data_IF_582370774597
#
_entry.id   IF_582370774597
#
_cell.length_a   1.000
_cell.length_b   1.000
_cell.length_c   1.000
_cell.angle_alpha   90.00
_cell.angle_beta   90.00
_cell.angle_gamma   90.00
#
_symmetry.space_group_name_H-M   'P 1'
#
loop_
_entity.id
_entity.type
_entity.pdbx_description
1 polymer ?
#
# COMPACT_ATOMS: atom_id res chain seq x y z
N UNK A 1 -5.44 146.52 -15.30
CA UNK A 1 -4.53 147.66 -15.05
C UNK A 1 -3.02 147.66 -14.20
N UNK A 2 -2.20 147.97 -15.26
CA UNK A 2 -0.86 148.18 -13.86
C UNK A 2 -0.88 150.19 -14.20
N UNK A 3 -0.32 150.34 -13.38
CA UNK A 3 -0.04 151.93 -12.93
C UNK A 3 0.61 152.56 -14.54
N UNK A 4 -0.02 154.25 -14.84
CA UNK A 4 0.22 155.10 -15.45
C UNK A 4 1.79 155.48 -14.30
N UNK A 5 3.05 155.69 -15.21
CA UNK A 5 4.20 156.05 -15.08
C UNK A 5 3.82 157.93 -15.27
N UNK A 6 3.78 159.07 -14.74
CA UNK A 6 3.58 160.58 -14.95
C UNK A 6 4.85 161.14 -15.76
N UNK A 7 4.82 161.71 -17.18
CA UNK A 7 5.58 162.48 -17.77
C UNK A 7 6.09 163.31 -16.64
N UNK A 8 7.52 162.88 -16.18
CA UNK A 8 8.26 164.32 -15.65
C UNK A 8 9.32 164.57 -16.66
N UNK A 9 9.34 165.69 -17.13
CA UNK A 9 10.22 166.21 -17.99
C UNK A 9 11.38 166.75 -16.65
N UNK A 10 12.80 165.76 -16.96
CA UNK A 10 14.16 165.88 -16.53
C UNK A 10 14.98 166.82 -17.33
N UNK A 11 15.73 167.75 -16.65
CA UNK A 11 16.75 168.64 -17.06
C UNK A 11 17.87 168.16 -18.41
N UNK A 12 18.23 168.41 -19.13
CA UNK A 12 19.11 167.72 -20.08
C UNK A 12 20.27 167.91 -19.39
N UNK A 13 20.71 166.53 -18.68
CA UNK A 13 22.15 166.61 -17.71
C UNK A 13 23.01 167.00 -19.11
N UNK A 14 23.44 167.92 -18.91
CA UNK A 14 25.01 167.86 -19.53
C UNK A 14 25.27 166.48 -19.36
N UNK A 15 25.92 165.72 -20.72
CA UNK A 15 26.52 164.45 -21.26
C UNK A 15 28.01 164.73 -20.29
N UNK A 16 28.15 163.62 -19.28
CA UNK A 16 29.94 163.70 -19.55
C UNK A 16 30.48 163.15 -20.30
N UNK A 17 31.76 163.77 -20.77
CA UNK A 17 32.20 163.54 -21.84
C UNK A 17 32.69 162.10 -21.86
N UNK A 18 32.34 161.24 -22.94
CA UNK A 18 32.57 159.66 -22.54
C UNK A 18 33.99 159.53 -22.97
N UNK A 19 34.68 159.63 -21.43
CA UNK A 19 36.60 159.12 -21.84
C UNK A 19 36.37 158.01 -22.75
N UNK A 20 37.38 157.97 -24.12
CA UNK A 20 38.12 156.61 -24.38
C UNK A 20 39.10 156.18 -24.03
N UNK A 21 39.34 155.21 -23.62
CA UNK A 21 41.12 155.15 -22.79
C UNK A 21 41.82 156.17 -21.82
N UNK A 22 41.14 157.25 -21.38
CA UNK A 22 41.56 158.38 -20.67
C UNK A 22 41.09 159.89 -21.37
N UNK A 23 41.07 159.60 -22.78
CA UNK A 23 41.34 161.20 -23.23
C UNK A 23 39.38 161.21 -23.09
N UNK A 24 39.46 162.94 -24.43
CA UNK A 24 38.27 162.95 -24.80
C UNK A 24 38.22 162.98 -26.06
N UNK A 25 37.13 162.50 -26.90
CA UNK A 25 36.69 162.71 -28.05
C UNK A 25 37.71 163.86 -29.07
N UNK A 26 37.59 164.97 -28.33
CA UNK A 26 38.69 165.99 -29.43
C UNK A 26 39.69 166.32 -28.90
N UNK A 27 40.62 165.14 -28.18
CA UNK A 27 41.76 165.06 -27.92
C UNK A 27 42.76 164.15 -28.46
N UNK A 28 41.85 163.29 -29.68
CA UNK A 28 42.10 161.71 -29.96
C UNK A 28 42.60 162.02 -31.36
N UNK A 29 43.45 161.84 -32.09
CA UNK A 29 43.68 161.97 -33.71
C UNK A 29 43.07 161.25 -34.21
N UNK A 30 42.15 161.46 -35.42
CA UNK A 30 41.74 160.63 -36.58
C UNK A 30 42.25 159.14 -36.52
N UNK A 31 43.23 159.25 -36.64
CA UNK A 31 43.60 157.71 -36.78
C UNK A 31 43.64 156.80 -35.29
N UNK A 32 44.10 157.35 -33.91
CA UNK A 32 43.19 156.95 -33.00
C UNK A 32 42.11 156.82 -32.38
N UNK A 33 41.24 157.53 -33.01
CA UNK A 33 39.95 157.14 -32.93
C UNK A 33 39.53 155.62 -33.91
N UNK A 34 40.23 155.69 -35.32
CA UNK A 34 39.64 154.82 -36.15
C UNK A 34 40.38 153.72 -35.82
N UNK A 35 41.65 153.43 -34.83
CA UNK A 35 41.98 152.51 -34.32
C UNK A 35 41.22 151.80 -33.15
N UNK A 36 40.54 152.84 -32.61
CA UNK A 36 39.35 152.34 -31.57
C UNK A 36 38.01 151.75 -31.46
N UNK A 37 38.08 152.65 -32.86
CA UNK A 37 36.70 151.66 -33.00
C UNK A 37 36.35 150.42 -34.06
N UNK A 38 38.15 150.13 -34.47
CA UNK A 38 38.26 148.86 -35.34
C UNK A 38 38.43 147.85 -33.95
N UNK A 39 39.19 148.49 -33.50
CA UNK A 39 39.19 147.53 -31.63
C UNK A 39 37.71 146.98 -30.80
N UNK A 40 36.86 147.92 -30.55
CA UNK A 40 35.60 147.76 -30.34
C UNK A 40 34.92 147.17 -31.00
N UNK A 41 35.04 147.20 -32.64
CA UNK A 41 34.34 146.47 -33.37
C UNK A 41 34.56 144.98 -33.42
N UNK A 42 35.95 144.88 -33.32
CA UNK A 42 36.33 143.20 -33.23
C UNK A 42 36.33 142.80 -31.89
N UNK A 43 36.39 143.53 -30.83
CA UNK A 43 35.63 143.40 -29.33
C UNK A 43 34.26 142.80 -29.81
N UNK A 44 32.95 143.32 -30.06
CA UNK A 44 31.90 143.17 -30.31
C UNK A 44 31.85 141.90 -30.88
N UNK A 45 32.79 141.71 -31.94
CA UNK A 45 32.47 140.45 -32.92
C UNK A 45 33.13 139.06 -32.21
N UNK A 46 34.11 139.14 -31.65
CA UNK A 46 34.45 138.04 -30.28
C UNK A 46 33.39 137.87 -29.55
N UNK A 47 32.91 139.09 -28.61
CA UNK A 47 31.45 138.47 -27.78
C UNK A 47 30.25 137.85 -28.51
N UNK A 48 30.22 138.26 -29.89
CA UNK A 48 28.58 137.27 -30.75
C UNK A 48 29.37 136.31 -30.87
N UNK A 49 30.62 135.92 -31.03
CA UNK A 49 31.39 134.20 -31.74
C UNK A 49 30.93 133.46 -30.20
N UNK A 50 31.21 134.36 -28.88
CA UNK A 50 31.17 133.81 -27.97
C UNK A 50 29.88 133.66 -27.43
N UNK A 51 29.16 134.25 -27.36
CA UNK A 51 27.62 134.07 -26.90
C UNK A 51 26.99 132.61 -28.08
N UNK A 52 27.69 133.01 -29.02
CA UNK A 52 26.97 132.11 -30.50
C UNK A 52 27.64 130.52 -30.07
N UNK A 53 28.70 130.32 -29.47
CA UNK A 53 29.25 129.36 -28.61
C UNK A 53 28.58 128.80 -27.39
N UNK A 54 28.57 129.38 -26.75
CA UNK A 54 27.60 129.53 -25.52
C UNK A 54 26.24 129.07 -25.52
N UNK A 55 25.81 129.70 -26.63
CA UNK A 55 24.23 129.23 -26.72
C UNK A 55 24.18 127.67 -27.43
N UNK A 56 24.98 127.38 -28.14
CA UNK A 56 25.12 125.77 -28.89
C UNK A 56 25.51 124.71 -28.18
N UNK A 57 26.22 124.83 -27.24
CA UNK A 57 26.95 124.20 -26.26
C UNK A 57 25.68 124.12 -24.86
N UNK A 58 25.13 124.93 -24.72
CA UNK A 58 24.01 124.76 -23.65
C UNK A 58 22.87 124.41 -24.36
N UNK A 59 22.44 124.01 -25.66
CA UNK A 59 21.31 123.45 -26.63
C UNK A 59 21.93 122.41 -26.60
N UNK A 60 23.37 122.03 -26.73
CA UNK A 60 23.68 120.20 -26.52
C UNK A 60 23.71 119.91 -25.32
N UNK A 61 24.44 120.61 -24.73
CA UNK A 61 23.53 119.88 -22.93
C UNK A 61 22.20 119.97 -22.53
N UNK A 62 21.64 120.60 -23.14
CA UNK A 62 20.09 120.12 -22.85
C UNK A 62 19.49 119.20 -23.81
N UNK A 63 19.64 119.16 -25.03
CA UNK A 63 19.68 117.60 -26.03
C UNK A 63 20.19 116.59 -25.37
N UNK A 64 21.11 116.53 -24.43
CA UNK A 64 21.84 115.24 -24.20
C UNK A 64 20.88 114.76 -22.49
N UNK A 65 20.68 116.30 -21.76
CA UNK A 65 19.43 115.77 -20.39
C UNK A 65 18.84 115.32 -21.09
N UNK A 66 17.87 115.99 -22.23
CA UNK A 66 16.56 115.43 -22.56
C UNK A 66 16.52 114.68 -23.12
N UNK A 67 17.42 113.12 -23.74
CA UNK A 67 17.97 112.15 -24.24
C UNK A 67 17.88 111.44 -22.98
N UNK A 68 18.94 111.85 -21.96
CA UNK A 68 19.03 110.75 -20.97
C UNK A 68 17.88 110.28 -19.66
N UNK A 69 17.20 111.76 -19.70
CA UNK A 69 15.90 111.85 -18.95
C UNK A 69 14.54 110.81 -19.50
N UNK A 70 14.44 110.79 -20.66
CA UNK A 70 13.25 109.73 -21.92
C UNK A 70 14.29 108.55 -21.36
N UNK A 71 15.72 108.44 -21.91
CA UNK A 71 16.41 106.88 -21.91
C UNK A 71 16.00 106.54 -19.89
N UNK A 72 16.19 107.13 -18.90
CA UNK A 72 15.74 106.80 -17.21
C UNK A 72 13.98 107.07 -16.95
N UNK A 73 12.99 107.41 -18.27
CA UNK A 73 12.05 107.03 -18.12
C UNK A 73 11.88 105.98 -18.65
N UNK A 74 12.11 105.36 -19.80
CA UNK A 74 12.09 104.01 -20.50
C UNK A 74 12.15 102.46 -19.74
N UNK A 75 13.92 103.01 -19.01
CA UNK A 75 14.13 102.15 -18.29
C UNK A 75 13.60 101.91 -16.99
N UNK A 76 13.29 102.54 -16.52
CA UNK A 76 12.48 102.66 -14.74
C UNK A 76 10.89 102.18 -15.30
N UNK A 77 10.24 102.15 -16.65
CA UNK A 77 8.88 101.87 -17.04
C UNK A 77 9.24 100.33 -17.28
N UNK A 78 10.31 100.18 -18.20
CA UNK A 78 10.97 98.61 -17.85
C UNK A 78 10.97 97.88 -16.70
N UNK A 79 11.33 98.23 -16.31
CA UNK A 79 12.04 97.97 -14.26
C UNK A 79 10.49 97.26 -13.94
N UNK A 80 9.84 98.35 -13.71
CA UNK A 80 8.13 98.04 -12.92
C UNK A 80 7.87 97.41 -13.79
N UNK A 81 7.71 97.11 -14.81
CA UNK A 81 6.78 95.76 -15.55
C UNK A 81 7.39 94.32 -15.53
N UNK A 82 8.33 94.90 -15.54
CA UNK A 82 9.82 93.24 -14.89
C UNK A 82 9.10 92.95 -13.65
N UNK A 83 9.24 94.07 -12.99
CA UNK A 83 8.89 93.73 -11.11
C UNK A 83 7.45 93.09 -11.24
N UNK A 84 6.32 93.60 -11.95
CA UNK A 84 4.82 93.15 -11.78
C UNK A 84 4.91 91.87 -12.67
N UNK A 85 5.75 91.48 -13.82
CA UNK A 85 5.65 90.01 -14.31
C UNK A 85 6.09 89.11 -13.08
N UNK A 86 7.34 89.37 -12.91
CA UNK A 86 7.80 88.26 -11.23
C UNK A 86 6.73 88.07 -10.70
N UNK A 87 6.27 89.32 -10.06
CA UNK A 87 5.07 88.69 -8.65
C UNK A 87 4.18 88.41 -9.42
N UNK A 88 3.41 88.34 -10.97
CA UNK A 88 2.31 87.58 -10.91
C UNK A 88 2.67 86.34 -11.25
N UNK A 89 3.95 85.94 -11.81
CA UNK A 89 4.64 84.57 -12.22
C UNK A 89 5.00 84.02 -10.57
N UNK A 90 5.34 84.51 -9.37
CA UNK A 90 5.08 84.53 -8.64
C UNK A 90 4.04 83.96 -7.73
N UNK A 91 2.91 84.56 -7.58
CA UNK A 91 1.76 84.46 -7.45
C UNK A 91 1.10 82.95 -7.93
N UNK A 92 1.08 82.56 -9.49
CA UNK A 92 0.77 81.85 -10.38
C UNK A 92 1.27 80.59 -9.67
N UNK A 93 2.94 80.37 -9.25
CA UNK A 93 3.75 79.04 -8.88
C UNK A 93 2.70 79.00 -7.25
N UNK A 94 2.65 79.93 -6.36
CA UNK A 94 2.25 79.59 -5.26
C UNK A 94 1.05 78.85 -5.36
N UNK A 95 0.03 79.28 -6.15
CA UNK A 95 -1.10 78.61 -6.47
C UNK A 95 -0.85 77.17 -6.91
N UNK A 96 -0.22 77.33 -8.10
CA UNK A 96 0.20 76.02 -8.60
C UNK A 96 0.70 75.00 -7.67
N UNK A 97 1.73 75.24 -6.87
CA UNK A 97 1.77 74.61 -5.59
C UNK A 97 0.99 74.53 -4.63
N UNK A 98 0.23 75.17 -4.14
CA UNK A 98 -1.20 74.82 -3.42
C UNK A 98 -2.40 73.54 -4.16
N UNK A 99 -2.38 73.55 -5.33
CA UNK A 99 -3.13 72.78 -6.17
C UNK A 99 -2.30 71.41 -5.98
N UNK A 100 -1.47 71.43 -6.77
CA UNK A 100 -0.82 70.11 -6.21
C UNK A 100 -0.45 69.00 -5.12
N UNK A 101 -0.39 70.02 -3.88
CA UNK A 101 -0.41 70.03 -2.33
C UNK A 101 -1.72 69.55 -2.53
N UNK A 102 -2.47 69.91 -2.59
CA UNK A 102 -4.20 69.18 -2.59
C UNK A 102 -4.34 67.83 -3.49
N UNK A 103 -3.88 68.39 -4.86
CA UNK A 103 -3.65 66.69 -5.06
C UNK A 103 -2.92 65.75 -4.42
N UNK A 104 -2.17 66.04 -4.11
CA UNK A 104 -1.35 64.90 -3.46
C UNK A 104 -1.70 64.72 -1.95
N UNK A 105 -2.63 64.92 -1.28
CA UNK A 105 -3.42 64.95 -0.28
C UNK A 105 -4.29 64.02 -0.67
N UNK A 106 -5.33 64.53 -1.71
CA UNK A 106 -6.68 63.79 -1.87
C UNK A 106 -5.88 62.23 -2.52
N UNK A 107 -4.68 62.27 -3.64
CA UNK A 107 -4.95 60.94 -3.98
C UNK A 107 -4.28 59.77 -2.93
N UNK A 108 -3.40 60.42 -1.78
CA UNK A 108 -3.03 59.74 -0.47
C UNK A 108 -4.25 59.26 0.29
N UNK A 109 -5.87 59.89 0.20
CA UNK A 109 -7.00 59.42 0.97
C UNK A 109 -7.68 58.36 0.40
N UNK A 110 -7.58 58.96 -1.00
CA UNK A 110 -8.11 57.55 -1.95
C UNK A 110 -7.45 56.35 -2.20
N UNK A 111 -6.22 56.40 -2.05
CA UNK A 111 -5.41 55.64 -1.79
C UNK A 111 -5.48 54.36 -0.24
N UNK A 112 -6.04 55.45 0.82
CA UNK A 112 -5.94 54.86 2.54
C UNK A 112 -7.41 54.44 2.46
N UNK A 113 -8.30 55.11 1.46
CA UNK A 113 -9.81 54.41 1.23
C UNK A 113 -9.54 53.20 0.94
N UNK A 114 -9.05 52.87 -0.31
CA UNK A 114 -9.03 52.05 -0.82
C UNK A 114 -8.53 50.56 -0.29
N UNK A 115 -7.38 51.17 0.36
CA UNK A 115 -6.88 49.68 1.25
C UNK A 115 -7.78 49.63 2.18
N UNK A 116 -8.52 51.00 3.31
CA UNK A 116 -9.39 50.27 4.35
C UNK A 116 -10.56 49.56 3.91
N UNK A 117 -10.92 49.30 2.52
CA UNK A 117 -12.58 48.88 1.94
C UNK A 117 -11.70 47.48 1.52
N UNK A 118 -10.57 47.19 0.88
CA UNK A 118 -10.32 46.03 0.59
C UNK A 118 -9.45 45.12 1.81
N UNK A 119 -9.54 45.67 3.03
CA UNK A 119 -9.07 44.85 4.36
C UNK A 119 -10.40 44.62 4.76
N UNK A 120 -11.54 45.48 5.09
CA UNK A 120 -12.49 45.27 5.31
C UNK A 120 -13.02 43.79 4.74
N UNK A 121 -12.98 43.97 3.42
CA UNK A 121 -13.83 42.92 2.73
C UNK A 121 -12.96 41.20 3.00
N UNK A 122 -11.79 41.61 2.53
CA UNK A 122 -10.78 40.49 3.23
C UNK A 122 -11.16 40.03 4.49
N UNK A 123 -11.28 41.09 5.70
CA UNK A 123 -11.54 40.24 7.29
C UNK A 123 -13.16 40.10 7.14
N UNK A 124 -14.09 40.24 6.26
CA UNK A 124 -15.56 40.10 5.88
C UNK A 124 -15.67 38.97 5.45
N UNK A 125 -14.81 38.38 4.74
CA UNK A 125 -14.70 37.11 3.69
C UNK A 125 -14.08 36.05 4.58
N UNK A 126 -12.88 36.21 4.97
CA UNK A 126 -12.30 35.61 5.99
C UNK A 126 -13.20 34.89 7.08
N UNK A 127 -13.96 35.44 8.15
CA UNK A 127 -15.45 35.47 8.62
C UNK A 127 -16.16 35.00 8.03
N UNK A 128 -17.20 34.89 7.07
CA UNK A 128 -17.98 34.09 6.46
C UNK A 128 -17.53 32.97 6.22
N UNK A 129 -16.12 32.90 5.58
CA UNK A 129 -15.55 31.28 5.70
C UNK A 129 -15.63 30.96 6.68
N UNK A 130 -15.56 31.26 7.71
CA UNK A 130 -14.36 30.72 9.28
C UNK A 130 -16.28 30.10 9.64
N UNK A 131 -17.17 31.01 9.72
CA UNK A 131 -18.07 30.93 9.87
C UNK A 131 -18.81 29.42 9.28
N UNK A 132 -18.73 29.41 8.23
CA UNK A 132 -19.31 28.16 7.32
C UNK A 132 -18.84 27.06 7.68
N UNK A 133 -16.98 27.01 7.55
CA UNK A 133 -16.44 25.77 8.26
C UNK A 133 -16.93 25.43 9.55
N UNK A 134 -17.35 26.15 10.48
CA UNK A 134 -17.63 25.98 12.07
C UNK A 134 -18.69 25.26 12.08
N UNK A 135 -19.97 25.72 11.03
CA UNK A 135 -21.08 25.09 10.63
C UNK A 135 -21.02 23.80 9.74
N UNK A 136 -20.31 23.48 8.98
CA UNK A 136 -19.43 21.89 8.33
C UNK A 136 -18.91 21.28 9.23
N UNK A 137 -17.92 21.55 10.36
CA UNK A 137 -17.70 21.16 11.45
C UNK A 137 -18.76 20.17 12.47
N UNK A 138 -20.03 21.74 12.79
CA UNK A 138 -20.86 20.96 13.64
C UNK A 138 -21.74 19.87 12.87
N UNK A 139 -21.79 20.08 11.56
CA UNK A 139 -22.81 18.98 10.97
C UNK A 139 -22.20 17.69 10.84
N UNK A 140 -21.14 17.74 10.92
CA UNK A 140 -20.15 16.08 10.84
C UNK A 140 -20.07 15.89 12.32
N UNK A 141 -19.89 16.51 13.39
CA UNK A 141 -19.91 16.18 14.82
C UNK A 141 -21.70 15.23 14.94
N UNK A 142 -22.13 16.47 14.58
CA UNK A 142 -23.74 15.67 14.69
C UNK A 142 -24.29 14.38 13.86
N UNK A 143 -23.59 14.59 12.56
CA UNK A 143 -23.88 13.04 11.64
C UNK A 143 -22.97 11.95 12.39
N UNK A 144 -21.71 12.36 12.84
CA UNK A 144 -21.24 11.22 13.60
C UNK A 144 -21.97 10.82 15.02
N UNK A 145 -22.50 11.62 15.70
CA UNK A 145 -22.90 11.08 17.00
C UNK A 145 -24.08 11.04 16.53
N UNK A 146 -25.09 10.77 15.59
CA UNK A 146 -26.25 10.17 15.14
C UNK A 146 -26.02 8.48 14.53
N UNK A 147 -25.28 8.67 13.69
CA UNK A 147 -24.61 7.20 13.25
C UNK A 147 -23.86 6.02 14.64
N UNK A 148 -23.27 6.92 15.95
CA UNK A 148 -22.64 6.39 16.63
C UNK A 148 -23.80 5.99 17.72
N UNK A 149 -25.11 6.33 17.83
CA UNK A 149 -26.49 5.98 18.09
C UNK A 149 -26.86 5.03 17.22
N UNK A 150 -26.66 5.25 16.27
CA UNK A 150 -27.62 3.90 15.12
C UNK A 150 -26.63 2.42 15.54
N UNK A 151 -25.32 2.73 15.42
CA UNK A 151 -24.35 1.17 15.90
C UNK A 151 -24.65 0.97 17.00
N UNK A 152 -24.98 1.72 18.07
CA UNK A 152 -25.40 1.05 19.62
C UNK A 152 -26.93 0.49 19.05
N UNK A 153 -27.48 1.43 18.63
CA UNK A 153 -29.16 0.78 18.07
C UNK A 153 -29.05 0.03 18.18
N UNK A 154 -28.85 -0.63 16.76
CA UNK A 154 -28.75 -2.18 16.48
C UNK A 154 -27.57 -3.02 17.14
N UNK A 155 -28.54 -3.44 17.93
CA UNK A 155 -28.28 -4.48 19.02
C UNK A 155 -28.16 -5.65 18.56
N UNK A 156 -26.70 -5.67 18.40
CA UNK A 156 -25.87 -7.32 17.87
C UNK A 156 -25.85 -8.01 19.00
N UNK A 157 -25.72 -7.64 20.40
CA UNK A 157 -25.52 -8.20 21.38
C UNK A 157 -26.74 -9.79 21.70
N UNK A 158 -28.13 -9.02 21.19
CA UNK A 158 -28.97 -10.38 21.92
C UNK A 158 -29.06 -11.13 20.68
N UNK A 159 -28.90 -10.84 19.60
CA UNK A 159 -28.69 -11.99 18.53
C UNK A 159 -27.33 -13.03 18.36
N UNK A 160 -26.25 -12.36 18.99
CA UNK A 160 -25.17 -13.08 19.17
C UNK A 160 -25.54 -13.96 20.26
N UNK A 161 -26.25 -13.54 21.44
CA UNK A 161 -26.51 -14.16 22.48
C UNK A 161 -27.29 -15.59 22.54
N UNK A 162 -28.02 -15.06 21.32
CA UNK A 162 -29.52 -15.70 21.28
C UNK A 162 -28.52 -17.35 19.77
N UNK A 163 -28.26 -16.62 19.24
CA UNK A 163 -27.24 -17.69 18.15
C UNK A 163 -25.87 -18.80 19.66
N UNK A 164 -25.72 -18.14 20.08
CA UNK A 164 -24.33 -18.81 21.21
C UNK A 164 -24.98 -19.67 21.91
N UNK A 165 -26.73 -19.42 22.53
CA UNK A 165 -27.66 -19.89 23.52
C UNK A 165 -27.82 -21.38 22.66
N UNK A 166 -28.39 -21.04 20.96
CA UNK A 166 -28.70 -22.35 20.40
C UNK A 166 -27.53 -23.51 19.82
N UNK A 167 -26.34 -22.78 19.82
CA UNK A 167 -25.31 -23.47 19.52
C UNK A 167 -24.88 -24.68 20.28
N UNK A 168 -25.24 -23.95 21.66
CA UNK A 168 -24.85 -24.45 23.11
C UNK A 168 -25.75 -25.64 23.49
N UNK A 169 -27.04 -25.57 22.67
CA UNK A 169 -28.08 -26.38 23.08
C UNK A 169 -27.97 -27.53 21.63
N UNK A 170 -27.37 -27.47 20.75
CA UNK A 170 -27.40 -28.34 19.71
C UNK A 170 -26.09 -29.11 20.21
N UNK A 171 -25.11 -28.10 20.46
CA UNK A 171 -24.31 -29.36 21.14
C UNK A 171 -24.35 -30.34 21.78
N UNK A 172 -25.41 -30.17 23.19
CA UNK A 172 -25.39 -30.52 24.00
C UNK A 172 -26.75 -31.55 23.86
N UNK A 173 -27.81 -31.52 23.11
CA UNK A 173 -28.55 -32.69 22.36
C UNK A 173 -27.62 -33.65 21.55
N UNK A 174 -26.46 -33.04 20.75
CA UNK A 174 -25.37 -34.06 19.94
C UNK A 174 -24.56 -34.96 20.88
N UNK A 175 -24.39 -34.51 21.98
CA UNK A 175 -23.40 -35.18 22.97
C UNK A 175 -24.41 -36.24 23.76
N UNK A 176 -25.55 -35.95 24.09
CA UNK A 176 -26.49 -36.47 24.54
C UNK A 176 -26.83 -38.24 23.80
N UNK A 177 -27.23 -38.08 22.21
CA UNK A 177 -27.13 -38.63 21.28
C UNK A 177 -26.07 -39.39 21.30
N UNK A 178 -25.04 -38.94 21.01
CA UNK A 178 -23.64 -39.73 21.31
C UNK A 178 -23.13 -40.46 22.14
N UNK A 179 -23.79 -40.03 23.67
CA UNK A 179 -23.76 -40.56 24.75
C UNK A 179 -24.76 -42.12 24.65
N UNK A 180 -25.86 -41.68 24.09
CA UNK A 180 -26.90 -42.96 23.97
C UNK A 180 -25.92 -43.57 23.24
N UNK A 181 -25.78 -44.18 21.97
CA UNK A 181 -25.42 -44.76 21.00
C UNK A 181 -23.79 -45.57 21.69
N UNK A 182 -23.30 -44.76 22.37
CA UNK A 182 -21.93 -44.90 22.81
C UNK A 182 -22.41 -46.06 24.54
N UNK A 183 -23.33 -45.97 24.88
CA UNK A 183 -24.03 -47.20 26.58
C UNK A 183 -24.84 -48.15 25.39
N UNK A 184 -25.25 -47.66 24.12
CA UNK A 184 -26.32 -49.12 23.36
C UNK A 184 -25.11 -50.04 22.93
N UNK A 185 -23.71 -49.53 22.27
CA UNK A 185 -22.66 -50.47 21.83
C UNK A 185 -21.91 -51.21 23.20
N UNK A 186 -21.49 -50.53 24.01
CA UNK A 186 -21.19 -51.26 25.17
C UNK A 186 -21.96 -51.85 25.74
N UNK A 187 -23.64 -52.26 25.75
CA UNK A 187 -24.46 -53.06 26.32
C UNK A 187 -24.48 -54.22 25.50
N UNK A 188 -24.14 -53.91 23.80
CA UNK A 188 -24.00 -55.14 23.00
C UNK A 188 -22.78 -55.49 22.84
N UNK A 189 -21.67 -55.35 22.90
CA UNK A 189 -20.70 -55.86 23.09
C UNK A 189 -20.47 -56.77 24.69
N UNK A 190 -20.94 -56.26 25.85
CA UNK A 190 -21.14 -56.97 27.02
C UNK A 190 -21.53 -58.55 26.84
N UNK A 191 -22.54 -58.13 25.93
CA UNK A 191 -23.52 -59.45 25.71
C UNK A 191 -23.06 -60.41 24.79
N UNK A 192 -22.20 -59.77 24.00
CA UNK A 192 -21.26 -60.74 23.03
C UNK A 192 -20.38 -61.56 23.48
N UNK A 193 -19.83 -60.84 24.50
CA UNK A 193 -18.62 -61.43 25.37
C UNK A 193 -19.43 -62.26 26.60
N UNK A 194 -20.41 -62.25 26.91
CA UNK A 194 -20.92 -63.19 27.54
C UNK A 194 -21.22 -64.44 26.83
N UNK A 195 -22.05 -64.38 25.46
CA UNK A 195 -22.38 -65.60 24.67
C UNK A 195 -20.78 -66.24 24.37
N UNK A 196 -19.81 -65.35 24.09
CA UNK A 196 -18.60 -66.20 23.53
C UNK A 196 -17.68 -66.53 25.16
N UNK A 197 -18.04 -66.65 26.11
CA UNK A 197 -17.79 -67.31 27.30
C UNK A 197 -18.84 -68.69 27.30
N UNK A 198 -20.01 -68.30 27.31
CA UNK A 198 -20.93 -69.80 27.16
C UNK A 198 -20.22 -70.43 26.05
N UNK A 199 -20.30 -70.24 24.79
CA UNK A 199 -19.73 -71.26 23.92
C UNK A 199 -18.37 -71.75 23.95
N UNK A 200 -17.32 -71.07 25.02
CA UNK A 200 -15.86 -71.83 25.57
C UNK A 200 -16.64 -72.60 26.32
N UNK A 201 -17.65 -72.78 27.41
CA UNK A 201 -17.48 -73.54 28.64
C UNK A 201 -18.15 -74.59 27.61
N UNK A 202 -19.02 -74.70 26.99
CA UNK A 202 -19.53 -75.71 25.90
C UNK A 202 -18.56 -76.59 25.35
N UNK A 203 -16.86 -76.21 24.59
CA UNK A 203 -16.25 -76.66 23.95
C UNK A 203 -15.42 -77.06 24.80
N UNK A 204 -15.72 -77.03 26.09
CA UNK A 204 -14.27 -77.36 27.92
C UNK A 204 -15.07 -78.90 28.05
N UNK A 205 -16.58 -78.60 27.66
CA UNK A 205 -17.35 -79.91 28.44
C UNK A 205 -17.27 -80.97 27.20
N UNK A 206 -17.00 -80.21 26.24
CA UNK A 206 -17.48 -81.78 24.65
C UNK A 206 -15.90 -82.13 24.83
N UNK A 207 -14.82 -81.70 25.27
CA UNK A 207 -13.33 -81.91 24.73
C UNK A 207 -12.90 -82.85 26.15
N UNK A 208 -13.75 -82.63 27.23
CA UNK A 208 -13.84 -84.32 28.05
C UNK A 208 -14.50 -84.85 27.80
N UNK A 209 -15.66 -84.90 27.16
CA UNK A 209 -16.17 -86.17 26.80
C UNK A 209 -15.50 -87.02 25.76
N UNK A 210 -14.96 -86.54 25.32
CA UNK A 210 -13.60 -87.34 23.83
C UNK A 210 -12.75 -87.43 24.96
N UNK A 211 -12.12 -86.94 25.82
CA UNK A 211 -11.14 -87.47 26.62
C UNK A 211 -11.66 -89.10 27.33
N UNK A 212 -12.87 -89.14 27.65
CA UNK A 212 -13.30 -89.77 28.43
C UNK A 212 -13.50 -91.17 27.78
N UNK A 213 -14.16 -91.04 26.29
CA UNK A 213 -13.99 -91.90 25.46
C UNK A 213 -13.18 -92.57 24.96
N UNK A 214 -11.84 -91.86 24.57
CA UNK A 214 -10.83 -92.38 23.80
C UNK A 214 -10.15 -93.60 24.98
N UNK A 215 -9.61 -92.96 26.44
CA UNK A 215 -8.82 -93.39 27.17
C UNK A 215 -9.78 -95.34 27.31
N UNK A 216 -11.34 -95.41 27.09
CA UNK A 216 -12.04 -96.47 26.91
C UNK A 216 -12.09 -97.70 26.17
N UNK A 217 -11.36 -96.78 24.93
CA UNK A 217 -11.31 -97.67 23.73
C UNK A 217 -9.81 -98.47 23.52
N UNK A 218 -9.25 -97.38 24.24
CA UNK A 218 -7.84 -97.89 23.87
C UNK A 218 -7.57 -99.27 25.25
N UNK A 219 -8.02 -99.13 26.30
CA UNK A 219 -7.98 -100.49 27.26
C UNK A 219 -8.41 -102.05 26.59
N UNK A 220 -9.67 -101.38 25.48
CA UNK A 220 -10.32 -102.86 25.05
C UNK A 220 -9.38 -103.42 24.39
N UNK A 221 -8.71 -102.93 23.11
CA UNK A 221 -7.39 -103.07 22.83
C UNK A 221 -6.45 -103.47 22.93
N UNK A 222 -6.01 -102.96 24.05
CA UNK A 222 -4.36 -103.73 24.89
C UNK A 222 -4.81 -105.00 25.38
N UNK A 223 -6.24 -105.29 25.82
CA UNK A 223 -6.28 -106.63 26.34
C UNK A 223 -6.10 -107.76 25.14
N UNK A 224 -6.68 -107.38 24.21
CA UNK A 224 -7.20 -108.10 23.06
C UNK A 224 -5.74 -108.79 22.29
N UNK A 225 -4.96 -107.64 22.01
CA UNK A 225 -3.60 -107.63 21.69
C UNK A 225 -2.71 -108.62 22.16
N UNK A 226 -2.73 -108.58 24.12
CA UNK A 226 -1.76 -109.76 24.72
C UNK A 226 -2.09 -111.23 24.76
N UNK A 227 -3.36 -111.24 25.14
CA UNK A 227 -4.25 -112.72 24.27
C UNK A 227 -3.95 -113.32 23.11
N UNK A 228 -3.91 -112.82 21.82
CA UNK A 228 -3.90 -112.67 20.74
C UNK A 228 -1.76 -113.23 20.29
N UNK A 229 -1.00 -112.03 20.88
CA UNK A 229 0.36 -112.53 21.17
C UNK A 229 0.57 -114.18 21.83
N UNK A 230 -0.06 -114.14 22.92
CA UNK A 230 0.20 -115.44 23.46
C UNK A 230 -0.16 -116.72 22.92
N UNK A 231 -1.33 -116.94 22.34
CA UNK A 231 -1.71 -117.82 21.60
C UNK A 231 -0.79 -118.64 19.96
N UNK A 232 -0.93 -117.13 19.60
CA UNK A 232 0.00 -117.37 18.22
C UNK A 232 1.72 -118.24 19.03
N UNK A 233 2.17 -117.55 20.24
CA UNK A 233 3.26 -118.60 20.25
C UNK A 233 3.21 -119.45 20.72
N UNK A 234 1.86 -120.22 21.42
CA UNK A 234 1.87 -121.51 21.83
C UNK A 234 1.83 -122.30 20.64
N UNK A 235 0.87 -121.60 19.49
CA UNK A 235 0.71 -122.76 18.32
C UNK A 235 2.17 -122.66 17.32
N UNK A 236 2.45 -121.79 17.69
CA UNK A 236 4.10 -122.04 17.01
C UNK A 236 5.05 -123.13 17.75
N UNK A 237 4.98 -123.17 19.20
CA UNK A 237 5.64 -123.98 20.00
C UNK A 237 4.96 -125.65 20.14
N UNK A 238 4.01 -125.57 19.43
CA UNK A 238 3.10 -126.95 18.77
C UNK A 238 3.75 -127.44 17.52
N UNK A 239 3.40 -126.23 16.70
CA UNK A 239 3.61 -126.49 14.74
C UNK A 239 5.09 -127.50 14.76
N UNK A 240 6.32 -126.83 15.55
CA UNK A 240 7.52 -127.29 16.14
C UNK A 240 7.37 -128.57 16.41
N UNK A 241 6.72 -128.90 17.24
CA UNK A 241 6.46 -130.57 17.97
C UNK A 241 6.02 -131.51 16.45
N UNK A 242 4.80 -131.02 16.12
CA UNK A 242 4.22 -132.08 15.26
C UNK A 242 5.22 -132.26 13.85
N UNK A 243 6.17 -131.26 13.48
CA UNK A 243 7.16 -130.82 12.68
C UNK A 243 8.11 -132.20 12.94
N UNK A 244 8.47 -132.42 14.05
CA UNK A 244 9.34 -133.72 14.46
C UNK A 244 8.79 -135.08 14.79
N UNK A 245 7.52 -134.97 15.01
CA UNK A 245 6.72 -136.12 15.25
C UNK A 245 6.55 -136.79 13.89
N UNK A 246 5.63 -136.14 12.46
CA UNK A 246 5.74 -136.07 11.61
C UNK A 246 7.11 -136.30 10.45
N UNK A 247 8.60 -136.55 11.06
CA UNK A 247 9.72 -136.64 10.36
C UNK A 247 9.92 -138.10 11.16
N UNK A 248 9.75 -137.95 12.32
CA UNK A 248 9.77 -140.20 12.87
C UNK A 248 9.08 -141.11 12.37
N UNK A 249 7.82 -140.63 11.98
CA UNK A 249 6.84 -141.37 11.47
C UNK A 249 7.13 -141.30 10.10
N UNK A 250 7.88 -141.17 9.41
CA UNK A 250 7.77 -141.03 7.83
C UNK A 250 9.17 -141.94 8.06
N UNK A 251 10.07 -141.63 8.97
CA UNK A 251 11.16 -143.00 9.17
C UNK A 251 11.07 -144.22 9.01
N UNK A 252 9.58 -144.57 10.35
CA UNK A 252 9.62 -145.37 10.63
C UNK A 252 8.69 -146.31 9.90
N UNK A 253 7.91 -145.71 8.95
CA UNK A 253 7.05 -146.32 7.75
C UNK A 253 7.50 -146.40 6.82
N UNK A 254 8.76 -145.81 6.86
CA UNK A 254 9.51 -145.80 5.08
C UNK A 254 10.32 -147.53 5.72
N UNK A 255 10.75 -147.88 6.97
CA UNK A 255 11.42 -148.76 6.93
C UNK A 255 10.33 -150.15 7.54
N UNK A 256 9.13 -149.63 7.94
CA UNK A 256 7.87 -151.02 7.53
C UNK A 256 7.98 -151.37 6.08
N UNK A 257 7.25 -150.19 5.48
CA UNK A 257 6.82 -150.78 4.36
C UNK A 257 8.25 -151.71 3.27
N UNK A 258 9.44 -151.31 3.52
CA UNK A 258 10.96 -152.12 2.99
C UNK A 258 10.24 -153.74 3.50
N UNK A 259 10.82 -153.59 4.61
CA UNK A 259 10.10 -155.14 5.25
C UNK A 259 8.60 -155.80 5.27
N UNK A 260 7.82 -155.13 4.73
CA UNK A 260 6.69 -156.04 4.45
C UNK A 260 6.52 -156.04 2.86
N UNK A 261 6.81 -155.90 1.77
CA UNK A 261 7.69 -155.64 0.62
C UNK A 261 8.23 -156.97 0.51
N UNK A 262 9.00 -157.05 1.31
CA UNK A 262 10.18 -157.98 0.71
C UNK A 262 9.95 -159.24 1.53
N UNK A 263 8.52 -159.56 2.42
CA UNK A 263 7.47 -160.60 2.35
C UNK A 263 6.19 -161.22 2.03
N UNK A 264 5.83 -160.20 1.52
CA UNK A 264 5.21 -160.11 0.40
C UNK A 264 5.37 -161.10 -1.19
N UNK A 265 6.90 -160.59 -1.22
CA UNK A 265 7.14 -161.14 -2.96
C UNK A 265 7.94 -162.40 -2.36
N UNK A 266 8.25 -162.97 -1.48
CA UNK A 266 8.70 -164.16 -1.19
C UNK A 266 7.11 -165.28 -0.95
N UNK A 267 6.01 -164.52 -0.49
CA UNK A 267 4.64 -165.35 -0.45
C UNK A 267 4.28 -165.69 -1.81
N UNK A 268 4.67 -164.60 -2.56
CA UNK A 268 3.36 -164.58 -4.11
C UNK A 268 4.56 -165.74 -5.03
N UNK A 269 6.17 -165.57 -5.07
CA UNK A 269 6.58 -166.58 -5.86
C UNK A 269 6.28 -168.15 -5.16
N UNK A 270 6.37 -168.48 -4.10
CA UNK A 270 5.89 -169.51 -3.20
C UNK A 270 3.94 -170.34 -3.96
N UNK A 271 2.86 -169.24 -3.94
CA UNK A 271 2.14 -169.63 -4.81
C UNK A 271 1.79 -169.78 -6.10
N UNK A 272 2.36 -169.37 -6.67
CA UNK A 272 3.05 -169.44 -8.66
C UNK A 272 3.59 -170.71 -8.61
N UNK A 273 4.58 -171.25 -8.27
CA UNK A 273 4.62 -172.67 -8.05
C UNK A 273 3.77 -173.63 -7.82
N UNK A 274 3.01 -173.88 -6.91
CA UNK A 274 1.62 -174.62 -6.37
C UNK A 274 0.69 -174.86 -7.46
N UNK A 275 0.37 -173.36 -8.56
CA UNK A 275 -0.41 -173.36 -9.15
C UNK A 275 -0.10 -173.68 -10.68
N UNK A 276 1.30 -173.56 -10.48
CA UNK A 276 2.31 -174.92 -11.98
C UNK A 276 1.72 -176.16 -11.61
N UNK A 277 1.87 -176.94 -10.15
CA UNK A 277 2.16 -178.11 -9.90
C UNK A 277 0.73 -178.63 -10.33
N UNK A 278 -0.75 -177.99 -10.31
CA UNK A 278 -1.99 -178.36 -10.81
C UNK A 278 -2.28 -177.84 -12.06
N UNK A 279 -1.75 -176.94 -12.68
CA UNK A 279 -1.88 -177.24 -13.93
C UNK A 279 -1.91 -178.10 -14.67
N UNK A 280 -0.36 -179.03 -14.34
CA UNK A 280 0.34 -180.11 -15.52
C UNK A 280 -0.61 -181.55 -14.64
N UNK A 281 -1.41 -181.60 -13.64
CA UNK A 281 -2.19 -182.81 -13.26
C UNK A 281 -4.08 -182.95 -13.74
N UNK A 282 -4.46 -181.58 -14.12
CA UNK A 282 -5.46 -181.37 -15.23
C UNK A 282 -5.26 -181.82 -16.45
N UNK A 283 -3.67 -181.16 -16.92
CA UNK A 283 -3.73 -181.53 -18.26
C UNK A 283 -4.11 -182.40 -18.93
N UNK A 284 -3.65 -183.82 -18.16
CA UNK A 284 -3.08 -185.05 -18.65
C UNK A 284 -5.08 -186.05 -18.37
N UNK A 285 -5.27 -185.88 -16.98
CA UNK A 285 -6.33 -186.42 -16.95
C UNK A 285 -7.01 -186.04 -18.31
N UNK A 286 -7.51 -185.02 -18.87
CA UNK A 286 -7.90 -184.45 -19.99
C UNK A 286 -7.66 -185.62 -21.58
N UNK A 287 -6.75 -186.17 -20.98
CA UNK A 287 -5.92 -187.13 -22.60
C UNK A 287 -6.51 -188.42 -22.50
N UNK A 288 -6.86 -189.04 -21.25
CA UNK A 288 -7.65 -190.11 -21.23
C UNK A 288 -9.23 -189.70 -21.66
N UNK A 289 -9.49 -189.25 -22.89
CA UNK A 289 -10.72 -189.22 -22.82
C UNK A 289 -11.58 -189.47 -24.39
N UNK A 290 -10.55 -189.34 -25.07
CA UNK A 290 -11.10 -189.05 -26.49
C UNK A 290 -11.17 -190.13 -27.51
N UNK A 291 -10.94 -191.44 -27.51
CA UNK A 291 -10.82 -192.68 -28.27
C UNK A 291 -11.15 -194.08 -27.74
N UNK A 292 -11.99 -193.99 -27.31
CA UNK A 292 -12.90 -195.29 -27.29
C UNK A 292 -14.65 -195.02 -27.74
N UNK A 293 -15.22 -194.46 -28.97
CA UNK A 293 -16.42 -194.62 -29.71
C UNK A 293 -16.37 -194.73 -30.80
N UNK A 294 -15.03 -194.97 -31.56
CA UNK A 294 -15.59 -195.11 -33.06
C UNK A 294 -13.99 -195.94 -33.48
#
# INVERSE_FOLDING_TARGET
QPPKKGSSKKPEKSRTPILIDGLTKDEMSKEQLEDHIMRLREELDREREERNYFQLERDKVHAFWDITDRKLKEANAELKNLDKELEETEIKLQVEIKVYRQKMRHLLCEHQNTICELNADGVASKEALQAEQTLLEKKLRNDLASLLVDIHQVDTETPIMELKKQIVADESTNLNKTEKELTQVLLENKQVTENLTEIQEEIAVLQNKMKYKSKKFDNKKEIELNNLAFEHEMLQKKFKELQLEVAELHKTSAETIEKMKNKADAKHMQMEKKIQTLTDKVRTVLYLSVFSVL
#
